data_IF_527838749024
#
_entry.id   IF_527838749024
#
_cell.length_a   1.000
_cell.length_b   1.000
_cell.length_c   1.000
_cell.angle_alpha   90.00
_cell.angle_beta   90.00
_cell.angle_gamma   90.00
#
_symmetry.space_group_name_H-M   'P 1'
#
loop_
_entity.id
_entity.type
_entity.pdbx_description
1 polymer ?
#
# COMPACT_ATOMS: atom_id res chain seq x y z
N UNK A 1 21.95 15.11 -28.64
CA UNK A 1 22.47 15.40 -28.56
C UNK A 1 22.24 15.07 -28.39
N UNK A 2 22.31 15.41 -27.73
CA UNK A 2 22.39 15.19 -27.78
C UNK A 2 22.18 14.86 -27.35
N UNK A 3 22.33 14.86 -29.09
CA UNK A 3 23.13 14.75 -28.61
C UNK A 3 22.79 14.58 -28.75
N UNK A 4 22.83 14.30 -28.87
CA UNK A 4 22.62 14.90 -28.74
C UNK A 4 22.42 14.30 -27.95
N UNK A 5 22.28 13.73 -28.15
CA UNK A 5 22.64 13.53 -27.06
C UNK A 5 22.61 13.59 -26.87
N UNK A 6 21.97 13.52 -27.13
CA UNK A 6 21.84 12.97 -26.09
C UNK A 6 21.62 12.66 -25.74
N UNK A 7 21.70 12.27 -26.01
CA UNK A 7 21.48 12.44 -25.41
C UNK A 7 21.57 11.64 -25.20
N UNK A 8 21.12 11.86 -25.70
CA UNK A 8 21.58 11.76 -24.68
C UNK A 8 20.88 11.80 -24.39
N UNK A 9 21.33 10.93 -24.06
CA UNK A 9 21.40 11.70 -23.48
C UNK A 9 21.59 10.90 -22.67
N UNK A 10 20.67 11.05 -22.87
CA UNK A 10 21.18 10.82 -21.80
C UNK A 10 21.03 10.53 -20.54
N UNK A 11 20.88 11.50 -20.73
CA UNK A 11 20.90 11.40 -20.13
C UNK A 11 20.53 11.21 -19.39
N UNK A 12 20.54 11.28 -19.25
CA UNK A 12 20.41 11.72 -18.52
C UNK A 12 20.83 10.39 -18.83
N UNK A 13 20.90 9.76 -19.29
CA UNK A 13 21.29 9.34 -19.38
C UNK A 13 21.30 8.55 -20.06
N UNK A 14 21.51 7.78 -19.91
CA UNK A 14 21.59 7.34 -20.38
C UNK A 14 21.26 6.66 -20.71
N UNK A 15 21.07 6.90 -20.74
CA UNK A 15 21.71 5.96 -20.59
C UNK A 15 21.14 6.14 -20.03
N UNK A 16 21.27 6.50 -20.93
CA UNK A 16 21.10 6.77 -19.65
C UNK A 16 20.67 6.67 -19.40
N UNK A 17 20.36 6.88 -19.89
CA UNK A 17 19.92 6.28 -19.65
C UNK A 17 19.19 6.92 -18.10
N UNK A 18 18.34 7.43 -18.35
CA UNK A 18 17.26 7.91 -17.35
C UNK A 18 16.80 6.72 -16.57
N UNK A 19 16.37 6.02 -15.43
CA UNK A 19 15.72 5.02 -15.00
C UNK A 19 14.39 4.93 -15.08
N UNK A 20 13.67 4.41 -15.05
CA UNK A 20 11.73 4.24 -15.29
C UNK A 20 11.66 4.64 -13.98
N UNK A 21 10.70 5.63 -13.41
CA UNK A 21 9.73 6.14 -12.14
C UNK A 21 9.43 4.74 -11.74
N UNK A 22 9.74 4.59 -11.04
CA UNK A 22 8.99 3.52 -10.25
C UNK A 22 7.68 3.22 -10.02
N UNK A 23 6.55 2.71 -10.69
CA UNK A 23 5.36 2.57 -10.71
C UNK A 23 4.56 1.92 -9.78
N UNK A 24 3.33 2.32 -9.40
CA UNK A 24 2.67 1.63 -8.69
C UNK A 24 2.34 0.45 -8.58
N UNK A 25 1.71 -0.75 -7.78
CA UNK A 25 1.50 -2.32 -8.38
C UNK A 25 0.53 -2.64 -7.38
N UNK A 26 -0.19 -3.57 -7.63
CA UNK A 26 -1.23 -4.41 -6.67
C UNK A 26 -0.53 -5.64 -6.45
N UNK A 27 0.52 -5.78 -6.67
CA UNK A 27 1.55 -6.88 -6.58
C UNK A 27 2.12 -7.13 -5.41
N UNK A 28 1.47 -7.57 -4.09
CA UNK A 28 2.28 -7.87 -3.00
C UNK A 28 2.82 -9.25 -2.76
N UNK A 29 4.52 -8.67 -1.85
CA UNK A 29 4.97 -9.24 -1.82
C UNK A 29 5.51 -10.05 -0.62
N UNK A 30 5.68 -11.24 -0.08
CA UNK A 30 6.19 -11.77 1.19
C UNK A 30 7.62 -12.12 1.25
N UNK A 31 8.24 -12.19 2.09
CA UNK A 31 9.21 -12.55 2.44
C UNK A 31 9.49 -13.48 3.73
N UNK A 32 10.15 -15.05 3.82
CA UNK A 32 9.94 -15.67 5.46
C UNK A 32 10.20 -14.77 6.73
N UNK A 33 9.42 -15.20 7.23
CA UNK A 33 9.45 -14.98 8.69
C UNK A 33 10.35 -15.38 9.62
N UNK A 34 11.24 -14.87 9.92
CA UNK A 34 12.62 -15.35 10.34
C UNK A 34 12.54 -15.82 12.08
N UNK A 35 11.12 -15.51 12.43
CA UNK A 35 10.73 -16.23 13.84
C UNK A 35 9.28 -17.14 13.83
N UNK A 36 9.59 -18.10 13.32
CA UNK A 36 7.86 -18.54 12.79
C UNK A 36 7.35 -19.32 14.01
N UNK A 37 8.27 -19.86 14.99
CA UNK A 37 7.84 -20.35 16.45
C UNK A 37 7.51 -18.90 17.47
N UNK A 38 7.27 -18.42 17.03
CA UNK A 38 7.20 -17.18 18.11
C UNK A 38 5.97 -16.07 17.56
N UNK A 39 4.96 -16.37 18.82
CA UNK A 39 3.84 -15.02 18.14
C UNK A 39 4.65 -13.18 18.66
N UNK A 40 4.45 -12.98 17.42
CA UNK A 40 4.85 -11.21 18.01
C UNK A 40 3.88 -10.24 17.08
N UNK A 41 3.75 -9.47 17.41
CA UNK A 41 3.15 -8.14 16.42
C UNK A 41 4.38 -7.55 15.60
N UNK A 42 3.56 -7.50 14.37
CA UNK A 42 4.30 -6.21 13.49
C UNK A 42 2.89 -5.46 12.61
N UNK A 43 3.53 -3.81 13.04
CA UNK A 43 2.11 -3.03 13.10
C UNK A 43 3.10 -1.94 12.34
N UNK A 44 2.26 -1.64 10.77
CA UNK A 44 2.70 -1.18 9.99
C UNK A 44 1.66 0.58 10.01
N UNK A 45 2.44 1.46 10.20
CA UNK A 45 1.50 2.83 9.78
C UNK A 45 2.20 3.63 8.27
N UNK A 46 0.81 3.62 7.81
CA UNK A 46 0.89 4.36 6.83
C UNK A 46 -0.21 5.66 6.38
N UNK A 47 0.61 6.49 7.15
CA UNK A 47 -0.17 7.74 6.76
C UNK A 47 -0.73 8.73 5.93
N UNK A 48 -0.13 8.12 4.67
CA UNK A 48 -0.29 8.96 3.36
C UNK A 48 -0.98 8.23 1.96
N UNK A 49 -2.31 7.29 2.59
CA UNK A 49 -3.08 6.76 1.99
C UNK A 49 -3.89 7.77 0.95
N UNK A 50 -3.89 7.33 -0.09
CA UNK A 50 -4.82 8.34 -1.02
C UNK A 50 -5.67 7.64 -1.92
N UNK A 51 -7.20 7.71 -2.21
CA UNK A 51 -8.51 7.12 -2.80
C UNK A 51 -9.33 8.04 -3.66
N UNK A 52 -9.77 7.87 -4.22
CA UNK A 52 -10.66 8.84 -5.08
C UNK A 52 -12.36 8.74 -4.94
N UNK A 53 -13.19 9.67 -4.19
CA UNK A 53 -14.95 9.15 -3.79
C UNK A 53 -15.41 8.71 -4.93
N UNK A 54 -16.01 7.50 -5.32
CA UNK A 54 -16.94 7.27 -6.31
C UNK A 54 -17.86 7.77 -6.66
N UNK A 55 -18.25 9.27 -5.63
CA UNK A 55 -19.19 9.95 -6.49
C UNK A 55 -18.90 10.60 -6.86
N UNK A 56 -18.00 11.27 -5.75
CA UNK A 56 -17.48 13.23 -6.31
C UNK A 56 -16.22 13.26 -7.43
N UNK A 57 -15.92 11.89 -7.24
CA UNK A 57 -14.22 12.11 -8.11
C UNK A 57 -13.03 12.71 -7.05
N UNK A 58 -13.51 12.86 -5.48
CA UNK A 58 -12.36 13.95 -5.25
C UNK A 58 -11.50 12.73 -4.33
N UNK A 59 -10.40 13.79 -4.22
CA UNK A 59 -9.40 12.86 -3.66
C UNK A 59 -9.92 12.70 -1.96
N UNK A 60 -9.81 11.49 -1.94
CA UNK A 60 -9.78 11.03 -0.20
C UNK A 60 -8.88 10.03 0.43
N UNK A 61 -8.17 11.11 1.85
CA UNK A 61 -6.56 10.75 2.55
C UNK A 61 -7.21 9.81 3.97
N UNK A 62 -6.62 8.75 4.36
CA UNK A 62 -6.61 8.50 5.09
C UNK A 62 -4.66 7.49 5.56
N UNK A 63 -4.88 7.34 7.00
CA UNK A 63 -3.98 6.93 7.71
C UNK A 63 -4.63 5.47 7.86
N UNK A 64 -3.80 4.19 7.73
CA UNK A 64 -3.90 2.74 7.34
C UNK A 64 -2.78 2.16 8.63
N UNK A 65 -3.51 1.51 9.22
CA UNK A 65 -2.77 0.88 10.06
C UNK A 65 -3.16 -0.52 10.22
N UNK A 66 -1.97 -1.40 9.70
CA UNK A 66 -1.67 -2.90 9.57
C UNK A 66 -0.89 -3.35 10.80
N UNK A 67 -1.62 -4.07 11.47
CA UNK A 67 -1.05 -4.73 12.99
C UNK A 67 -1.88 -6.74 12.34
N UNK A 68 -0.62 -7.12 12.85
CA UNK A 68 -0.62 -8.36 12.49
C UNK A 68 0.63 -9.62 13.44
N UNK A 69 -0.05 -10.95 13.57
CA UNK A 69 0.62 -11.68 14.15
C UNK A 69 0.96 -12.68 12.60
N UNK A 70 2.77 -12.63 12.62
CA UNK A 70 3.16 -13.42 11.49
C UNK A 70 3.13 -14.60 11.50
N UNK A 71 1.97 -15.91 10.37
CA UNK A 71 3.00 -17.14 10.38
C UNK A 71 4.21 -17.32 9.61
N UNK A 72 4.14 -18.30 8.34
CA UNK A 72 5.34 -18.28 7.81
C UNK A 72 6.01 -17.01 7.22
N UNK A 73 5.11 -16.29 7.14
CA UNK A 73 5.80 -14.98 6.00
C UNK A 73 5.52 -13.64 6.92
N UNK A 74 6.30 -12.76 6.14
CA UNK A 74 6.32 -11.30 6.45
C UNK A 74 5.84 -10.72 5.38
N UNK A 75 5.44 -9.38 5.23
CA UNK A 75 4.98 -8.62 3.96
C UNK A 75 6.44 -7.82 3.45
N UNK A 76 6.15 -8.11 2.57
CA UNK A 76 7.59 -7.12 2.13
C UNK A 76 7.51 -5.78 1.99
N UNK A 77 7.78 -4.62 2.75
CA UNK A 77 7.36 -3.34 2.97
C UNK A 77 7.58 -2.55 1.42
N UNK A 78 8.41 -2.38 0.59
CA UNK A 78 8.72 -1.72 -0.56
C UNK A 78 7.37 -2.55 -1.52
N UNK A 79 6.63 -3.45 -1.41
CA UNK A 79 5.53 -3.85 -1.99
C UNK A 79 4.05 -3.23 -1.86
N UNK A 80 4.51 -3.72 -0.50
CA UNK A 80 3.23 -2.79 0.52
C UNK A 80 3.15 -1.65 -0.22
N UNK A 81 4.19 -0.61 -0.11
CA UNK A 81 4.31 0.97 -0.86
C UNK A 81 3.42 1.03 -1.74
N UNK A 82 3.82 0.10 -2.43
CA UNK A 82 3.35 0.19 -4.46
C UNK A 82 2.00 -0.19 -3.84
N UNK A 83 1.67 -0.99 -3.49
CA UNK A 83 0.59 -1.70 -3.08
C UNK A 83 -0.77 -0.17 -2.93
N UNK A 84 -0.05 -0.06 -1.74
CA UNK A 84 -0.70 1.27 -0.86
C UNK A 84 -1.72 2.34 -2.23
N UNK A 85 0.00 2.95 -2.82
CA UNK A 85 -0.20 3.87 -3.65
C UNK A 85 -0.68 3.43 -4.93
N UNK A 86 -1.27 1.86 -5.25
CA UNK A 86 -1.64 1.97 -6.69
C UNK A 86 -3.51 2.49 -6.12
N UNK A 87 -3.63 2.80 -5.13
CA UNK A 87 -4.81 2.87 -5.14
C UNK A 87 -5.46 4.58 -5.45
N UNK A 88 -4.63 5.52 -5.72
CA UNK A 88 -4.51 6.47 -5.94
C UNK A 88 -5.31 7.13 -6.81
N UNK A 89 -5.68 6.53 -7.72
CA UNK A 89 -6.87 7.21 -9.14
C UNK A 89 -8.02 6.22 -9.08
N UNK A 90 -8.05 5.25 -8.06
CA UNK A 90 -9.08 4.41 -8.23
C UNK A 90 -10.26 4.65 -7.24
N UNK A 91 -11.72 4.66 -7.64
CA UNK A 91 -12.72 5.22 -6.87
C UNK A 91 -12.84 4.38 -5.82
N UNK A 92 -12.74 4.37 -4.43
CA UNK A 92 -12.91 3.32 -3.78
C UNK A 92 -14.12 3.85 -2.34
N UNK A 93 -14.95 3.14 -1.97
CA UNK A 93 -15.64 3.17 -0.81
C UNK A 93 -14.43 2.99 0.59
N UNK A 94 -14.07 3.63 1.53
CA UNK A 94 -14.05 3.38 2.24
C UNK A 94 -13.78 1.96 3.27
N UNK A 95 -15.46 1.83 3.23
CA UNK A 95 -15.56 0.38 3.89
C UNK A 95 -14.91 -0.84 3.00
N UNK A 96 -14.78 -0.55 2.06
CA UNK A 96 -14.85 -1.84 0.63
C UNK A 96 -13.64 -1.63 0.69
N UNK A 97 -12.95 -0.54 0.28
CA UNK A 97 -11.12 -0.44 0.77
C UNK A 97 -10.61 -0.82 1.44
N UNK A 98 -10.97 -0.66 2.72
CA UNK A 98 -10.33 -1.18 3.75
C UNK A 98 -9.95 -2.77 4.10
N UNK A 99 -11.33 -3.26 3.67
CA UNK A 99 -11.47 -4.69 3.40
C UNK A 99 -10.89 -5.31 2.69
N UNK A 100 -10.77 -4.68 1.42
CA UNK A 100 -9.94 -5.03 -0.12
C UNK A 100 -8.38 -5.76 0.85
N UNK A 101 -8.10 -4.35 0.95
CA UNK A 101 -6.53 -4.31 1.54
C UNK A 101 -6.47 -5.71 2.68
N UNK A 102 -7.21 -5.71 3.73
CA UNK A 102 -7.05 -6.97 4.44
C UNK A 102 -6.98 -8.31 3.72
N UNK A 103 -7.94 -8.50 2.85
CA UNK A 103 -8.26 -9.76 1.72
C UNK A 103 -6.68 -9.98 1.39
N UNK A 104 -6.40 -9.25 0.57
CA UNK A 104 -5.26 -9.24 -0.40
C UNK A 104 -3.94 -9.53 0.77
N UNK A 105 -3.42 -8.85 1.81
CA UNK A 105 -2.61 -8.87 2.69
C UNK A 105 -2.84 -9.94 3.62
N UNK A 106 -3.91 -10.96 3.77
CA UNK A 106 -4.11 -12.19 4.32
C UNK A 106 -3.71 -13.58 3.43
N UNK A 107 -3.93 -13.22 2.22
CA UNK A 107 -4.22 -14.18 1.08
C UNK A 107 -2.33 -14.02 0.28
N UNK A 108 -1.70 -12.48 0.84
CA UNK A 108 -0.11 -13.03 0.20
C UNK A 108 0.43 -13.23 1.74
N UNK A 109 0.29 -12.76 3.12
CA UNK A 109 1.60 -13.50 3.94
C UNK A 109 0.62 -14.43 4.45
N UNK A 110 -0.49 -14.96 5.21
CA UNK A 110 -0.79 -16.19 5.52
C UNK A 110 -0.67 -15.85 7.00
N UNK A 111 -1.35 -14.80 7.57
CA UNK A 111 -0.96 -14.45 9.32
C UNK A 111 -1.76 -15.26 10.14
N UNK A 112 -1.51 -15.59 11.21
CA UNK A 112 -2.42 -15.73 12.23
C UNK A 112 -3.15 -15.34 12.33
N UNK A 113 -3.37 -13.61 12.63
CA UNK A 113 -4.51 -12.98 12.59
C UNK A 113 -3.89 -11.66 11.83
N UNK A 114 -4.78 -11.13 11.67
CA UNK A 114 -4.38 -9.05 11.40
C UNK A 114 -5.84 -8.29 11.60
N UNK A 115 -5.65 -7.22 11.58
CA UNK A 115 -6.36 -6.01 11.88
C UNK A 115 -6.09 -4.96 10.84
N UNK A 116 -6.74 -4.37 10.00
CA UNK A 116 -6.28 -3.02 9.38
C UNK A 116 -7.82 -1.78 9.49
N UNK A 117 -7.04 -1.28 10.04
CA UNK A 117 -7.65 0.24 10.49
C UNK A 117 -7.20 1.49 9.81
N UNK A 118 -8.50 1.81 9.09
CA UNK A 118 -8.66 3.06 7.96
C UNK A 118 -8.88 4.07 8.93
N UNK A 119 -8.12 4.94 8.99
CA UNK A 119 -8.83 6.68 10.00
C UNK A 119 -8.86 7.65 8.87
N UNK A 120 -9.75 8.18 7.85
CA UNK A 120 -10.27 9.00 7.28
C UNK A 120 -10.28 10.11 7.73
N UNK A 121 -9.19 11.32 6.57
CA UNK A 121 -9.90 12.59 7.12
C UNK A 121 -11.29 13.25 7.52
N UNK A 122 -11.43 14.18 7.81
CA UNK A 122 -12.84 14.55 8.32
C UNK A 122 -13.31 15.29 7.05
N UNK A 123 -14.25 14.50 6.30
CA UNK A 123 -15.25 15.62 5.49
C UNK A 123 -16.82 15.50 6.08
N UNK A 124 -17.05 16.90 5.61
CA UNK A 124 -18.13 16.99 5.66
C UNK A 124 -18.44 16.93 7.18
N UNK A 125 -17.60 17.46 8.40
CA UNK A 125 -17.89 17.47 9.53
C UNK A 125 -17.85 16.03 9.84
N UNK A 126 -17.48 14.96 9.54
CA UNK A 126 -17.58 13.36 9.82
C UNK A 126 -16.32 13.03 9.39
N UNK A 127 -16.04 12.58 10.82
CA UNK A 127 -14.54 11.33 10.71
C UNK A 127 -15.11 9.75 10.81
N UNK A 128 -14.52 9.22 9.79
CA UNK A 128 -14.58 7.93 9.79
C UNK A 128 -13.51 7.08 9.76
N UNK A 129 -13.82 5.67 11.11
CA UNK A 129 -12.67 4.60 11.06
C UNK A 129 -13.26 3.49 10.53
N UNK A 130 -12.78 2.61 9.88
CA UNK A 130 -12.83 1.35 9.37
C UNK A 130 -12.01 0.25 9.99
N UNK A 131 -12.67 -0.56 10.90
CA UNK A 131 -11.68 -1.87 11.38
C UNK A 131 -12.24 -3.06 10.66
N UNK A 132 -11.30 -3.99 10.10
CA UNK A 132 -11.96 -5.07 9.67
C UNK A 132 -10.62 -6.05 10.33
N UNK A 133 -11.14 -7.45 10.41
CA UNK A 133 -9.74 -8.26 11.30
C UNK A 133 -10.19 -9.57 10.26
N UNK A 134 -8.91 -10.25 10.80
CA UNK A 134 -8.65 -11.53 10.43
C UNK A 134 -8.34 -12.24 11.49
N UNK A 135 -8.72 -13.60 11.75
CA UNK A 135 -10.25 -14.32 11.39
C UNK A 135 -11.25 -13.04 12.02
#
# INVERSE_FOLDING_TARGET
>A
SQAGSHRSRRPFGGRHSNPVPTQPSKELEAVPNPHPDREYEVECVCPEFTCVCPLTGQPDFASFTITYVPGPKLVELKSLKLYLWSYRQEGAFHEDVTNRVLDDLVRCVEPRRMTVVSRWNIRGGSETTVRASYP
#
